data_IF_133861994081
#
_entry.id   IF_133861994081
#
_cell.length_a   1.000
_cell.length_b   1.000
_cell.length_c   1.000
_cell.angle_alpha   90.00
_cell.angle_beta   90.00
_cell.angle_gamma   90.00
#
_symmetry.space_group_name_H-M   'P 1'
#
loop_
_entity.id
_entity.type
_entity.pdbx_description
1 polymer ?
#
# COMPACT_ATOMS: atom_id res chain seq x y z
N UNK A 1 25.84 -2.09 -17.48
CA UNK A 1 24.37 -0.99 -16.84
C UNK A 1 25.23 -0.84 -15.44
N UNK A 2 24.89 0.19 -14.97
CA UNK A 2 25.14 0.81 -13.75
C UNK A 2 24.20 1.29 -12.96
N UNK A 3 24.05 0.75 -11.08
CA UNK A 3 22.89 0.43 -11.12
C UNK A 3 23.33 1.32 -9.23
N UNK A 4 23.24 1.85 -8.88
CA UNK A 4 23.04 2.44 -7.47
C UNK A 4 22.31 2.09 -6.64
N UNK A 5 22.69 1.23 -5.81
CA UNK A 5 21.65 0.54 -4.58
C UNK A 5 21.76 1.69 -3.55
N UNK A 6 20.50 1.37 -2.82
CA UNK A 6 20.53 2.15 -1.23
C UNK A 6 21.57 1.35 -0.47
N UNK A 7 22.27 1.56 0.62
CA UNK A 7 22.37 0.79 1.51
C UNK A 7 22.17 -0.50 2.04
N UNK A 8 20.86 0.20 2.53
CA UNK A 8 19.68 -1.12 3.25
C UNK A 8 19.62 -2.39 1.83
N UNK A 9 19.60 -1.89 0.76
CA UNK A 9 19.37 -2.45 -0.76
C UNK A 9 20.19 -3.73 -0.67
N UNK A 10 21.79 -2.98 -0.37
CA UNK A 10 22.93 -3.62 -0.64
C UNK A 10 23.19 -4.59 0.84
N UNK A 11 22.95 -4.39 1.80
CA UNK A 11 22.98 -5.54 3.19
C UNK A 11 22.30 -6.38 2.66
N UNK A 12 20.57 -6.43 2.19
CA UNK A 12 19.80 -7.45 1.60
C UNK A 12 20.14 -8.89 0.89
N UNK A 13 20.33 -7.92 -0.38
CA UNK A 13 21.43 -8.92 -1.55
C UNK A 13 22.56 -9.69 -0.76
N UNK A 14 23.64 -9.03 -0.20
CA UNK A 14 24.72 -9.68 0.41
C UNK A 14 23.85 -10.30 1.39
N UNK A 15 22.82 -10.48 2.47
CA UNK A 15 22.75 -11.51 3.73
C UNK A 15 21.72 -13.18 2.66
N UNK A 16 21.06 -12.09 1.29
CA UNK A 16 20.64 -13.94 0.42
C UNK A 16 21.77 -14.19 -0.52
N UNK A 17 22.78 -13.70 -0.39
CA UNK A 17 23.83 -15.05 -1.26
C UNK A 17 24.75 -15.02 0.16
N UNK A 18 25.14 -14.75 1.13
CA UNK A 18 25.77 -15.58 2.33
C UNK A 18 24.72 -16.63 2.90
N UNK A 19 23.12 -16.38 2.50
CA UNK A 19 22.23 -17.84 2.94
C UNK A 19 22.41 -19.21 2.22
N UNK A 20 23.07 -18.54 1.03
CA UNK A 20 22.92 -19.39 -0.34
C UNK A 20 22.18 -20.05 -1.19
N UNK A 21 20.61 -18.36 -0.99
CA UNK A 21 19.71 -18.93 -1.47
C UNK A 21 20.16 -18.49 -2.84
N UNK A 22 21.36 -17.69 -3.02
CA UNK A 22 21.38 -17.01 -4.37
C UNK A 22 22.63 -16.74 -4.67
N UNK A 23 23.40 -17.35 -5.98
CA UNK A 23 24.58 -17.77 -6.18
C UNK A 23 25.70 -16.16 -6.47
N UNK A 24 24.73 -15.08 -6.71
CA UNK A 24 25.42 -13.88 -7.42
C UNK A 24 24.86 -12.80 -7.36
N UNK A 25 25.24 -11.71 -7.19
CA UNK A 25 24.24 -10.36 -7.08
C UNK A 25 23.26 -9.78 -8.00
N UNK A 26 23.93 -10.29 -9.52
CA UNK A 26 22.68 -10.56 -10.37
C UNK A 26 21.38 -11.60 -10.06
N UNK A 27 21.70 -12.36 -9.50
CA UNK A 27 20.27 -13.09 -9.00
C UNK A 27 19.27 -12.77 -8.64
N UNK A 28 20.04 -12.33 -7.50
CA UNK A 28 18.67 -12.03 -6.75
C UNK A 28 18.34 -10.42 -7.35
N UNK A 29 19.04 -9.65 -7.84
CA UNK A 29 18.27 -8.38 -8.86
C UNK A 29 17.38 -8.67 -9.76
N UNK A 30 17.80 -9.76 -10.71
CA UNK A 30 16.89 -10.55 -11.85
C UNK A 30 15.44 -10.80 -10.94
N UNK A 31 15.89 -11.98 -9.95
CA UNK A 31 14.27 -12.03 -9.12
C UNK A 31 13.11 -10.97 -8.35
N UNK A 32 14.20 -10.08 -7.70
CA UNK A 32 13.46 -8.98 -7.32
C UNK A 32 12.57 -8.39 -8.41
N UNK A 33 13.59 -8.22 -9.92
CA UNK A 33 13.07 -7.64 -11.02
C UNK A 33 11.47 -8.42 -11.56
N UNK A 34 11.89 -9.40 -11.63
CA UNK A 34 10.73 -10.45 -11.80
C UNK A 34 9.59 -10.28 -10.67
N UNK A 35 9.74 -10.47 -9.44
CA UNK A 35 8.57 -10.30 -8.54
C UNK A 35 8.19 -9.26 -8.73
N UNK A 36 8.86 -8.01 -9.02
CA UNK A 36 7.95 -6.79 -9.26
C UNK A 36 7.28 -6.79 -10.74
N UNK A 37 7.24 -7.28 -11.40
CA UNK A 37 6.91 -7.47 -12.82
C UNK A 37 5.79 -8.52 -12.76
N UNK A 38 5.74 -9.74 -11.91
CA UNK A 38 4.53 -10.35 -11.77
C UNK A 38 4.07 -9.89 -10.66
N UNK A 39 3.86 -8.51 -9.88
CA UNK A 39 3.07 -8.14 -9.07
C UNK A 39 2.01 -7.14 -10.08
N UNK A 40 0.64 -7.85 -10.07
CA UNK A 40 0.12 -7.34 -10.75
C UNK A 40 0.08 -5.70 -10.67
N UNK A 41 0.09 -5.11 -11.55
CA UNK A 41 -0.73 -3.53 -11.56
C UNK A 41 -1.55 -3.26 -11.09
N UNK A 42 -2.02 -2.92 -9.82
CA UNK A 42 -3.31 -3.13 -9.39
C UNK A 42 -4.08 -2.02 -10.27
N UNK A 43 -4.46 -1.86 -11.35
CA UNK A 43 -5.36 -0.69 -11.88
C UNK A 43 -6.96 -0.90 -10.65
N UNK A 44 -6.23 -0.33 -9.23
CA UNK A 44 -7.36 0.01 -8.48
C UNK A 44 -7.82 1.22 -8.59
N UNK A 45 -8.99 1.12 -9.17
CA UNK A 45 -10.00 2.81 -9.21
C UNK A 45 -9.61 3.41 -8.46
N UNK A 46 -9.76 2.36 -6.70
CA UNK A 46 -10.33 2.92 -5.83
C UNK A 46 -8.19 4.01 -5.35
N UNK A 47 -7.81 3.60 -5.64
CA UNK A 47 -6.31 3.27 -5.39
C UNK A 47 -6.08 5.10 -6.53
N UNK A 48 -6.41 5.10 -7.97
CA UNK A 48 -6.23 6.06 -8.72
C UNK A 48 -7.17 7.34 -8.24
N UNK A 49 -8.31 6.93 -7.79
CA UNK A 49 -9.47 8.01 -6.94
C UNK A 49 -8.78 8.81 -6.07
N UNK A 50 -8.40 7.91 -4.98
CA UNK A 50 -7.74 8.23 -3.66
C UNK A 50 -6.76 9.00 -4.24
N UNK A 51 -5.56 8.94 -4.92
CA UNK A 51 -4.51 9.85 -5.13
C UNK A 51 -5.30 10.60 -5.67
N UNK A 52 -6.04 10.87 -6.34
CA UNK A 52 -6.52 11.84 -7.69
C UNK A 52 -7.16 12.93 -6.50
N UNK A 53 -7.57 12.38 -5.60
CA UNK A 53 -8.70 13.28 -4.22
C UNK A 53 -7.34 13.89 -3.16
N UNK A 54 -6.09 13.16 -3.09
CA UNK A 54 -5.09 13.64 -2.61
C UNK A 54 -4.61 14.72 -2.62
N UNK A 55 -4.49 14.76 -4.54
CA UNK A 55 -3.45 16.06 -5.29
C UNK A 55 -4.62 17.21 -5.27
N UNK A 56 -5.96 17.12 -5.22
CA UNK A 56 -6.67 17.87 -4.91
C UNK A 56 -7.11 18.58 -3.69
N UNK A 57 -5.96 17.95 -2.93
CA UNK A 57 -6.44 18.30 -0.95
C UNK A 57 -7.52 18.01 -0.50
N UNK A 58 -8.53 16.51 -1.28
CA UNK A 58 -9.68 16.09 -0.59
C UNK A 58 -9.54 15.29 0.40
N UNK A 59 -8.89 15.28 1.06
CA UNK A 59 -7.81 14.05 1.83
C UNK A 59 -8.04 14.72 3.56
N UNK A 60 -8.41 14.02 4.40
CA UNK A 60 -8.83 14.11 5.52
C UNK A 60 -7.16 13.07 6.49
N UNK A 61 -6.53 13.79 7.35
CA UNK A 61 -5.25 13.35 7.81
C UNK A 61 -6.75 11.95 9.02
N UNK A 62 -6.24 10.83 9.15
CA UNK A 62 -6.65 9.88 10.03
C UNK A 62 -6.64 10.15 11.61
N UNK A 63 -7.08 10.81 12.39
CA UNK A 63 -6.62 11.20 13.65
C UNK A 63 -7.86 10.89 14.20
N UNK A 64 -7.34 10.73 16.21
CA UNK A 64 -8.81 9.81 16.77
C UNK A 64 -10.30 10.82 17.10
N UNK A 65 -9.72 12.01 16.98
CA UNK A 65 -10.99 12.94 16.57
C UNK A 65 -12.07 12.66 15.48
N UNK A 66 -11.18 12.35 14.33
CA UNK A 66 -12.00 12.03 13.08
C UNK A 66 -12.59 10.41 13.63
N UNK A 67 -11.73 9.60 13.92
CA UNK A 67 -12.73 8.56 14.41
C UNK A 67 -13.62 8.43 15.15
N UNK A 68 -13.37 9.20 16.19
CA UNK A 68 -14.70 9.65 17.32
C UNK A 68 -15.97 10.47 16.66
N UNK A 69 -15.65 11.07 15.68
CA UNK A 69 -16.67 12.25 15.03
C UNK A 69 -17.54 10.48 14.33
N UNK A 70 -16.63 9.77 13.53
CA UNK A 70 -17.27 9.24 12.38
C UNK A 70 -17.88 7.88 13.45
N UNK A 71 -17.77 7.35 14.40
CA UNK A 71 -18.23 6.76 15.19
C UNK A 71 -19.67 7.30 16.01
N UNK A 72 -19.36 8.58 16.28
CA UNK A 72 -20.85 9.06 16.94
C UNK A 72 -21.88 9.10 15.62
N UNK A 73 -21.73 9.43 14.26
CA UNK A 73 -22.14 9.55 12.95
C UNK A 73 -22.73 8.22 12.93
N UNK A 74 -21.96 7.08 12.90
CA UNK A 74 -22.63 5.84 12.16
C UNK A 74 -23.44 5.48 13.50
N UNK A 75 -23.10 6.08 14.93
CA UNK A 75 -24.34 5.54 16.25
C UNK A 75 -25.58 6.33 15.51
N UNK A 76 -25.59 7.39 15.50
CA UNK A 76 -26.78 8.26 15.24
C UNK A 76 -27.60 7.69 13.50
N UNK A 77 -26.99 7.61 12.73
CA UNK A 77 -27.21 6.56 11.99
C UNK A 77 -28.12 5.49 11.72
N UNK A 78 -27.56 4.79 12.49
CA UNK A 78 -28.07 3.22 12.67
C UNK A 78 -29.24 3.72 14.35
N UNK A 79 -29.45 4.14 15.25
CA UNK A 79 -30.59 4.96 15.58
C UNK A 79 -31.47 5.49 14.56
N UNK A 80 -31.39 6.03 13.94
CA UNK A 80 -32.26 6.99 12.66
C UNK A 80 -32.92 5.94 11.21
N UNK A 81 -32.43 4.43 11.95
CA UNK A 81 -32.31 3.68 11.05
C UNK A 81 -32.18 3.83 9.31
N UNK A 82 -31.08 4.67 8.82
CA UNK A 82 -30.63 5.33 7.93
C UNK A 82 -30.05 3.65 7.39
N UNK A 83 -30.24 3.65 6.01
CA UNK A 83 -29.96 2.54 5.25
C UNK A 83 -28.55 2.59 5.01
N UNK A 84 -27.98 1.44 5.16
CA UNK A 84 -25.86 1.49 5.09
C UNK A 84 -26.66 1.21 3.49
N UNK A 85 -25.76 1.95 2.85
CA UNK A 85 -25.39 1.86 1.78
C UNK A 85 -25.09 0.44 0.85
N UNK A 86 -25.19 -0.27 0.26
CA UNK A 86 -24.60 -1.56 -0.62
C UNK A 86 -23.47 -1.45 -1.16
N UNK A 87 -22.40 -0.54 -1.06
CA UNK A 87 -20.88 -0.11 -0.92
C UNK A 87 -20.39 -0.28 -0.19
N UNK A 88 -20.58 -0.81 0.85
CA UNK A 88 -19.51 -0.74 2.57
C UNK A 88 -19.60 -2.44 2.10
N UNK A 89 -18.87 -2.94 2.03
CA UNK A 89 -18.48 -4.54 2.15
C UNK A 89 -17.75 -4.95 3.54
N UNK A 90 -18.92 -5.82 4.49
CA UNK A 90 -18.55 -6.29 5.73
C UNK A 90 -17.45 -7.36 5.99
#
# INVERSE_FOLDING_TARGET
>A
MQITLPAEAQAIIEREIESGRYATREDVIIDALKQLIDVPYVDDDLLITAREQAKRGEVRPLTEELMNELSARARENARLGKPIRDDVKY
#
